data_IF_248887988722
#
_entry.id   IF_248887988722
#
_cell.length_a   1.000
_cell.length_b   1.000
_cell.length_c   1.000
_cell.angle_alpha   90.00
_cell.angle_beta   90.00
_cell.angle_gamma   90.00
#
_symmetry.space_group_name_H-M   'P 1'
#
loop_
_entity.id
_entity.type
_entity.pdbx_description
1 polymer ?
#
# COMPACT_ATOMS: atom_id res chain seq x y z
N UNK A 1 -18.58 3.48 -24.81
CA UNK A 1 -17.06 1.74 -24.17
C UNK A 1 -15.85 2.45 -24.48
N UNK A 2 -15.57 2.67 -22.98
CA UNK A 2 -14.20 3.51 -23.16
C UNK A 2 -12.66 3.41 -23.40
N UNK A 3 -12.09 3.32 -22.22
CA UNK A 3 -10.82 2.39 -22.54
C UNK A 3 -11.04 0.41 -22.53
N UNK A 4 -10.30 0.56 -23.23
CA UNK A 4 -9.96 -1.08 -23.50
C UNK A 4 -9.04 -1.91 -23.31
N UNK A 5 -8.70 -3.09 -22.42
CA UNK A 5 -7.74 -3.75 -22.25
C UNK A 5 -7.30 -5.13 -22.85
N UNK A 6 -8.23 -4.76 -23.91
CA UNK A 6 -8.25 -6.05 -25.15
C UNK A 6 -6.53 -5.99 -25.68
N UNK A 7 -6.27 -7.12 -26.25
CA UNK A 7 -4.33 -7.21 -26.54
C UNK A 7 -4.30 -7.18 -28.06
N UNK A 8 -5.65 -6.75 -28.79
CA UNK A 8 -6.13 -7.06 -30.19
C UNK A 8 -5.63 -5.96 -31.07
N UNK A 9 -5.84 -4.55 -30.61
CA UNK A 9 -5.16 -3.31 -30.62
C UNK A 9 -3.84 -2.60 -31.14
N UNK A 10 -3.00 -3.55 -30.47
CA UNK A 10 -1.44 -4.19 -30.40
C UNK A 10 -1.32 -4.38 -31.26
N UNK A 11 0.34 -4.21 -31.93
CA UNK A 11 1.20 -4.91 -33.38
C UNK A 11 1.35 -6.06 -33.15
N UNK A 12 1.59 -7.31 -33.75
CA UNK A 12 1.96 -8.47 -33.89
C UNK A 12 3.41 -8.73 -33.06
N UNK A 13 4.09 -9.50 -32.73
CA UNK A 13 5.13 -9.75 -32.47
C UNK A 13 6.56 -9.68 -33.31
N UNK A 14 5.73 -9.78 -34.71
CA UNK A 14 6.68 -9.26 -35.93
C UNK A 14 6.67 -7.99 -36.56
N UNK A 15 5.91 -7.12 -35.72
CA UNK A 15 5.49 -5.73 -35.95
C UNK A 15 4.83 -5.27 -36.54
N UNK A 16 3.72 -6.49 -37.22
CA UNK A 16 2.85 -6.16 -38.40
C UNK A 16 1.66 -5.45 -37.78
N UNK A 17 1.14 -4.47 -37.92
CA UNK A 17 -0.34 -4.52 -37.44
C UNK A 17 -1.21 -5.59 -37.84
N UNK A 18 -2.42 -4.90 -36.97
CA UNK A 18 -3.74 -6.09 -36.88
C UNK A 18 -4.83 -5.63 -37.12
N UNK A 19 -5.77 -6.42 -37.92
CA UNK A 19 -6.78 -5.83 -38.22
C UNK A 19 -7.39 -6.17 -37.24
N UNK A 20 -8.57 -5.11 -36.64
CA UNK A 20 -9.61 -5.53 -35.50
C UNK A 20 -10.82 -6.79 -36.60
N UNK A 21 -11.27 -7.38 -35.39
CA UNK A 21 -11.42 -8.51 -36.20
C UNK A 21 -13.01 -8.78 -35.31
N UNK A 22 -13.48 -7.47 -34.17
CA UNK A 22 -14.92 -7.55 -33.81
C UNK A 22 -14.16 -5.43 -33.06
N UNK A 23 -15.72 -5.29 -32.66
CA UNK A 23 -16.10 -4.47 -31.59
C UNK A 23 -15.66 -4.91 -30.57
N UNK A 24 -15.52 -3.74 -29.49
CA UNK A 24 -14.85 -3.93 -28.02
C UNK A 24 -16.20 -4.21 -27.39
N UNK A 25 -15.83 -5.24 -26.73
CA UNK A 25 -16.68 -5.69 -25.06
C UNK A 25 -16.36 -5.59 -24.29
N UNK A 26 -17.71 -5.51 -23.47
CA UNK A 26 -17.38 -5.09 -22.22
C UNK A 26 -17.04 -5.69 -21.03
N UNK A 27 -16.72 -6.92 -20.93
CA UNK A 27 -15.96 -7.91 -20.71
C UNK A 27 -13.86 -7.13 -20.48
N UNK A 28 -13.81 -6.18 -21.44
CA UNK A 28 -12.41 -5.57 -22.07
C UNK A 28 -12.21 -4.15 -21.97
N UNK A 29 -13.62 -4.32 -20.43
CA UNK A 29 -13.58 -2.60 -20.21
C UNK A 29 -12.22 -2.31 -19.54
N UNK A 30 -11.75 -1.30 -19.53
CA UNK A 30 -10.86 -0.28 -18.34
C UNK A 30 -11.64 0.93 -17.32
N UNK A 31 -10.96 0.95 -16.37
CA UNK A 31 -11.79 2.22 -15.80
C UNK A 31 -10.61 3.36 -15.57
N UNK A 32 -10.80 4.29 -15.78
CA UNK A 32 -9.70 5.29 -15.29
C UNK A 32 -8.72 5.12 -13.79
N UNK A 33 -7.75 5.54 -13.46
CA UNK A 33 -6.69 5.20 -12.08
C UNK A 33 -7.58 6.02 -11.48
N UNK A 34 -7.30 5.86 -9.67
CA UNK A 34 -8.44 6.33 -9.06
C UNK A 34 -7.15 7.16 -8.43
N UNK A 35 -5.89 7.52 -8.73
CA UNK A 35 -5.34 8.71 -8.35
C UNK A 35 -5.10 9.20 -6.58
N UNK A 36 -5.43 7.94 -5.55
CA UNK A 36 -6.15 8.34 -4.45
C UNK A 36 -4.52 9.33 -4.20
N UNK A 37 -5.00 10.31 -3.02
CA UNK A 37 -4.48 11.19 -1.79
C UNK A 37 -4.64 11.45 -0.80
N UNK A 38 -3.58 11.46 -0.09
CA UNK A 38 -3.92 12.18 1.45
C UNK A 38 -4.90 13.32 1.61
N UNK A 39 -5.85 12.91 2.40
CA UNK A 39 -6.67 14.02 3.15
C UNK A 39 -8.18 13.18 3.32
N UNK A 40 -9.13 13.98 3.42
CA UNK A 40 -10.22 13.41 4.38
C UNK A 40 -11.00 12.14 3.44
N UNK A 41 -11.49 11.00 4.22
CA UNK A 41 -12.15 10.32 3.71
C UNK A 41 -13.29 10.43 3.00
N UNK A 42 -12.72 9.57 1.72
CA UNK A 42 -13.82 9.87 0.54
C UNK A 42 -13.49 8.44 -0.07
N UNK A 43 -14.92 7.31 0.14
CA UNK A 43 -14.95 5.81 -0.33
C UNK A 43 -15.62 5.93 -1.75
N UNK A 44 -15.67 6.11 -2.90
CA UNK A 44 -16.79 5.30 -3.97
C UNK A 44 -16.41 3.95 -4.55
N UNK A 45 -17.80 3.28 -4.06
CA UNK A 45 -17.84 1.94 -4.48
C UNK A 45 -17.91 1.76 -6.08
N UNK A 46 -17.85 1.03 -6.61
CA UNK A 46 -17.78 0.35 -7.78
C UNK A 46 -17.83 -1.32 -8.27
N UNK A 47 -19.05 -1.13 -8.73
CA UNK A 47 -19.58 -2.50 -9.37
C UNK A 47 -18.70 -3.17 -10.43
N UNK A 48 -18.80 -4.19 -10.37
CA UNK A 48 -17.99 -5.28 -11.25
C UNK A 48 -18.75 -6.47 -11.88
N UNK A 49 -17.75 -6.50 -12.74
CA UNK A 49 -18.51 -8.24 -13.47
C UNK A 49 -18.53 -9.63 -12.56
N UNK A 50 -19.85 -10.00 -12.70
CA UNK A 50 -20.33 -10.73 -11.75
C UNK A 50 -20.93 -10.20 -10.16
N UNK A 51 -21.28 -9.02 -10.57
CA UNK A 51 -22.33 -8.61 -9.04
C UNK A 51 -21.40 -8.11 -8.11
N UNK A 52 -20.22 -8.31 -8.28
CA UNK A 52 -18.89 -7.50 -6.87
C UNK A 52 -18.87 -6.50 -7.04
N UNK A 53 -18.22 -6.57 -5.80
CA UNK A 53 -18.11 -4.94 -5.35
C UNK A 53 -16.07 -4.43 -5.27
N UNK A 54 -15.87 -3.51 -5.94
CA UNK A 54 -14.70 -2.94 -5.80
C UNK A 54 -14.90 -1.79 -5.09
N UNK A 55 -13.86 -1.79 -3.85
CA UNK A 55 -13.56 -0.52 -2.71
C UNK A 55 -12.41 0.49 -3.67
N UNK A 56 -12.77 1.50 -3.57
CA UNK A 56 -11.71 2.83 -3.76
C UNK A 56 -11.65 2.96 -2.73
N UNK A 57 -10.33 3.12 -1.85
CA UNK A 57 -9.57 3.61 -0.58
C UNK A 57 -10.19 4.62 0.30
N UNK A 58 -10.14 4.46 1.79
CA UNK A 58 -9.80 3.27 3.18
C UNK A 58 -10.37 3.87 4.32
N UNK A 59 -9.61 3.56 5.17
CA UNK A 59 -9.81 3.37 6.49
C UNK A 59 -9.22 4.08 7.77
N UNK A 60 -8.95 3.79 9.05
CA UNK A 60 -9.52 2.83 10.36
C UNK A 60 -9.82 4.04 11.36
N UNK A 61 -9.99 3.91 12.69
CA UNK A 61 -9.86 4.60 13.99
C UNK A 61 -9.51 3.25 15.28
N UNK A 62 -8.78 3.23 15.78
CA UNK A 62 -8.92 2.45 17.05
C UNK A 62 -7.08 2.38 17.75
N UNK A 63 -7.06 3.30 18.83
CA UNK A 63 -5.47 3.78 19.49
C UNK A 63 -5.76 3.88 20.93
N UNK A 64 -6.79 3.71 21.59
CA UNK A 64 -6.64 3.58 23.20
C UNK A 64 -6.49 2.18 24.00
N UNK A 65 -5.81 1.68 23.85
CA UNK A 65 -5.83 0.58 24.91
C UNK A 65 -4.40 0.50 25.46
N UNK A 66 -3.42 0.70 25.57
CA UNK A 66 -1.91 0.41 26.44
C UNK A 66 -1.35 1.18 27.42
N UNK A 67 -2.16 1.78 28.35
CA UNK A 67 -1.42 2.18 29.53
C UNK A 67 -2.49 1.73 30.86
N UNK A 68 -2.44 0.60 31.26
CA UNK A 68 -3.30 0.23 32.54
C UNK A 68 -1.89 0.04 33.97
N UNK A 69 -2.09 -0.13 34.97
CA UNK A 69 -1.41 -0.29 36.11
C UNK A 69 -1.67 -2.58 36.18
N UNK A 70 -0.49 -3.07 35.98
CA UNK A 70 -0.02 -4.41 35.85
C UNK A 70 0.22 -5.17 37.02
N UNK A 71 -0.05 -6.07 37.41
CA UNK A 71 0.23 -7.23 38.56
C UNK A 71 1.64 -7.48 38.35
N UNK A 72 2.37 -7.61 39.38
CA UNK A 72 3.71 -8.85 39.55
C UNK A 72 3.80 -9.54 38.71
N UNK A 73 2.97 -10.43 38.48
CA UNK A 73 3.48 -12.01 37.48
C UNK A 73 3.54 -11.40 36.16
N UNK A 74 3.00 -10.23 35.50
CA UNK A 74 3.07 -9.28 34.75
C UNK A 74 4.64 -8.46 34.44
N UNK A 75 5.09 -8.17 35.68
CA UNK A 75 6.39 -7.08 35.69
C UNK A 75 7.52 -8.23 35.57
N UNK A 76 7.16 -9.55 35.81
CA UNK A 76 8.16 -10.85 35.87
C UNK A 76 8.69 -10.88 34.19
N UNK A 77 7.08 -10.99 33.78
CA UNK A 77 7.55 -11.25 31.72
C UNK A 77 7.80 -10.11 31.44
N UNK A 78 7.83 -8.70 31.80
CA UNK A 78 8.09 -7.81 31.10
C UNK A 78 10.05 -7.91 31.32
N UNK A 79 10.24 -7.92 32.75
CA UNK A 79 11.54 -8.56 32.30
C UNK A 79 12.57 -8.85 31.60
N UNK A 80 11.76 -10.42 31.57
CA UNK A 80 12.03 -11.76 30.53
C UNK A 80 12.16 -10.98 28.85
N UNK A 81 11.12 -10.28 28.83
CA UNK A 81 11.30 -9.65 27.14
C UNK A 81 12.38 -8.41 26.97
N UNK A 82 12.45 -7.61 28.01
CA UNK A 82 13.34 -6.50 27.78
C UNK A 82 14.77 -7.09 27.51
N UNK A 83 15.44 -8.72 27.90
CA UNK A 83 15.96 -8.85 27.54
C UNK A 83 16.71 -9.10 25.84
N UNK A 84 15.79 -9.28 25.05
CA UNK A 84 15.88 -9.32 23.63
C UNK A 84 14.80 -8.13 22.91
N UNK A 85 15.01 -6.66 23.75
CA UNK A 85 13.89 -5.42 22.97
C UNK A 85 14.64 -5.20 22.36
N UNK A 86 16.43 -4.94 21.91
CA UNK A 86 16.76 -4.26 21.43
C UNK A 86 16.74 -3.83 19.98
N UNK A 87 16.18 -2.66 19.79
CA UNK A 87 15.81 -2.20 18.14
C UNK A 87 16.97 -1.74 17.58
N UNK A 88 17.11 -1.64 16.39
CA UNK A 88 18.27 -1.09 15.26
C UNK A 88 18.19 0.24 15.41
N UNK A 89 19.76 1.02 15.64
CA UNK A 89 19.63 2.24 15.45
C UNK A 89 18.60 3.19 14.56
N UNK A 90 18.90 2.68 13.53
CA UNK A 90 18.13 3.36 12.69
C UNK A 90 16.52 4.02 12.42
N UNK A 91 16.29 2.73 13.16
CA UNK A 91 14.68 2.71 13.82
C UNK A 91 14.62 3.72 14.80
N UNK A 92 15.21 3.68 15.64
CA UNK A 92 15.35 4.32 17.08
C UNK A 92 15.22 5.88 16.90
N UNK A 93 15.71 6.39 15.30
CA UNK A 93 15.94 7.69 15.35
C UNK A 93 14.62 8.33 14.56
N UNK A 94 14.26 7.30 14.08
CA UNK A 94 12.59 7.47 13.23
C UNK A 94 11.57 7.85 14.30
N UNK A 95 12.02 7.13 15.70
CA UNK A 95 11.21 6.67 16.73
C UNK A 95 11.38 8.72 17.42
N UNK A 96 12.25 9.09 17.77
CA UNK A 96 12.88 10.14 18.06
C UNK A 96 11.91 11.60 17.36
N UNK A 97 11.90 11.37 15.92
CA UNK A 97 11.33 12.36 15.20
C UNK A 97 9.70 12.33 15.22
N UNK A 98 9.13 11.42 15.90
CA UNK A 98 7.79 10.64 15.74
C UNK A 98 7.13 9.86 14.26
N UNK A 99 8.11 9.79 13.53
CA UNK A 99 7.49 9.64 12.14
C UNK A 99 8.49 7.95 11.91
N UNK A 100 7.61 7.30 11.01
CA UNK A 100 8.25 5.87 10.60
C UNK A 100 8.25 5.65 9.00
N UNK A 101 9.45 5.83 8.27
CA UNK A 101 9.21 5.14 6.84
C UNK A 101 8.14 4.01 6.78
N UNK A 102 7.02 3.74 5.65
CA UNK A 102 6.54 2.70 5.79
C UNK A 102 6.06 2.29 3.79
N UNK A 103 5.98 0.96 3.64
CA UNK A 103 6.22 0.52 2.40
C UNK A 103 4.58 0.46 2.30
N UNK A 104 3.75 1.05 0.97
CA UNK A 104 2.45 0.45 0.67
C UNK A 104 2.32 -0.45 0.06
N UNK A 105 1.81 -2.12 0.97
CA UNK A 105 1.99 -3.08 -0.17
C UNK A 105 0.82 -3.58 -0.35
N UNK A 106 -0.57 -2.83 0.29
CA UNK A 106 -2.05 -3.23 -0.54
C UNK A 106 -2.50 -2.41 -1.66
N UNK A 107 -3.29 -2.24 -2.18
CA UNK A 107 -4.22 -2.12 -3.71
C UNK A 107 -5.34 -0.46 -3.35
N UNK A 108 -5.02 0.59 -2.95
CA UNK A 108 -5.92 1.16 -2.71
C UNK A 108 -6.94 1.71 -3.68
N UNK A 109 -6.72 1.46 -4.86
CA UNK A 109 -8.14 2.06 -5.87
C UNK A 109 -8.52 1.05 -6.82
N UNK A 110 -8.44 -0.50 -5.47
CA UNK A 110 -8.82 -1.61 -6.18
C UNK A 110 -9.69 -2.56 -4.51
N UNK A 111 -9.06 -2.27 -3.53
CA UNK A 111 -9.56 -3.24 -1.89
C UNK A 111 -10.13 -1.64 -1.17
N UNK A 112 -9.44 -0.92 -1.69
CA UNK A 112 -10.00 0.30 -1.01
C UNK A 112 -8.96 0.53 0.35
N UNK A 113 -7.75 -0.42 0.31
CA UNK A 113 -6.47 0.06 1.63
C UNK A 113 -5.41 -0.37 0.71
N UNK A 114 -4.45 0.25 2.04
CA UNK A 114 -3.11 0.90 2.08
C UNK A 114 -2.29 0.66 3.30
N UNK A 115 -2.71 -0.62 3.97
CA UNK A 115 -2.21 -1.54 5.08
C UNK A 115 -0.62 -1.81 4.10
N UNK A 116 0.58 -1.84 5.34
CA UNK A 116 1.97 -1.52 4.85
C UNK A 116 2.65 -2.30 5.62
N UNK A 117 4.33 -2.04 5.46
CA UNK A 117 4.61 -2.66 6.85
C UNK A 117 6.06 -1.62 7.01
N UNK A 118 6.46 -1.48 8.29
CA UNK A 118 7.77 -0.75 8.31
C UNK A 118 8.93 -1.18 7.66
N UNK A 119 9.59 0.11 6.93
CA UNK A 119 11.15 -0.50 6.54
C UNK A 119 12.12 -0.58 7.61
N UNK A 120 12.66 -1.47 7.40
CA UNK A 120 13.73 -2.13 8.82
C UNK A 120 15.24 -2.45 7.59
N UNK A 121 15.98 -2.60 8.49
CA UNK A 121 17.21 -3.21 7.84
C UNK A 121 18.24 -2.50 6.82
N UNK A 122 18.24 -3.49 5.97
CA UNK A 122 18.82 -3.10 4.70
C UNK A 122 17.87 -2.27 3.53
N UNK A 123 16.56 -2.73 3.37
CA UNK A 123 15.96 -2.45 2.86
C UNK A 123 15.25 -0.54 3.36
N UNK A 124 15.09 -0.10 4.63
CA UNK A 124 15.66 1.26 5.22
C UNK A 124 16.48 1.54 4.41
N UNK A 125 17.58 1.20 4.95
CA UNK A 125 18.76 1.76 4.17
C UNK A 125 19.24 1.94 2.56
N UNK A 126 18.23 0.93 1.73
CA UNK A 126 18.57 0.98 0.79
C UNK A 126 17.52 2.10 -0.19
N UNK A 127 16.02 2.14 0.70
CA UNK A 127 15.20 3.82 0.32
C UNK A 127 15.71 5.22 1.03
N UNK A 128 16.38 4.74 2.27
CA UNK A 128 16.70 6.01 2.96
C UNK A 128 18.17 6.86 1.74
N UNK A 129 19.40 5.87 1.25
CA UNK A 129 20.19 5.85 0.07
C UNK A 129 19.38 6.60 -1.31
N UNK A 130 18.36 6.23 -1.26
CA UNK A 130 17.54 6.88 -2.74
C UNK A 130 17.07 8.21 -2.64
N UNK A 131 16.33 8.45 -1.46
CA UNK A 131 15.61 9.26 -0.86
C UNK A 131 16.98 10.80 -0.74
N UNK A 132 17.86 10.28 0.25
CA UNK A 132 18.80 11.48 -0.36
C UNK A 132 19.62 12.00 -1.60
N UNK A 133 19.74 10.37 -2.54
CA UNK A 133 20.31 10.88 -3.84
C UNK A 133 19.40 12.06 -4.59
N UNK A 134 17.74 11.34 -4.51
CA UNK A 134 17.12 11.82 -5.29
C UNK A 134 16.91 13.65 -4.21
N UNK A 135 16.99 14.21 -3.37
CA UNK A 135 17.17 15.01 -2.61
C UNK A 135 18.08 16.20 -3.52
N UNK A 136 19.70 15.06 -3.28
CA UNK A 136 20.72 16.31 -3.76
C UNK A 136 20.60 16.72 -4.94
N UNK A 137 19.56 15.88 -6.12
CA UNK A 137 19.70 16.78 -7.45
C UNK A 137 18.37 17.33 -7.48
#
# INVERSE_FOLDING_TARGET
MGISRDHWHKRRATGGKRKPLRKKRKFELGRPAANTKLGAQRIHTVRTRGGNKKYRFQTEAEEEALNKKRSKKCEAKYKARQRFAKVEPALEEQFATGRVLACVASRPGQCGRADGYILEGKELEFYMRKIKSKKAK
#
